data_IF_245911627187
#
_entry.id   IF_245911627187
#
_cell.length_a   1.000
_cell.length_b   1.000
_cell.length_c   1.000
_cell.angle_alpha   90.00
_cell.angle_beta   90.00
_cell.angle_gamma   90.00
#
_symmetry.space_group_name_H-M   'P 1'
#
loop_
_entity.id
_entity.type
_entity.pdbx_description
1 polymer ?
#
# COMPACT_ATOMS: atom_id res chain seq x y z
N UNK A 1 3.09 77.57 15.49
CA UNK A 1 2.13 76.58 15.38
C UNK A 1 2.10 75.20 14.67
N UNK A 2 2.63 74.21 14.80
CA UNK A 2 3.03 72.81 14.07
C UNK A 2 1.72 71.99 14.98
N UNK A 3 0.83 71.24 13.68
CA UNK A 3 -0.29 70.39 14.39
C UNK A 3 0.66 69.16 14.21
N UNK A 4 0.56 68.02 14.68
CA UNK A 4 0.82 66.93 15.06
C UNK A 4 0.04 65.90 14.03
N UNK A 5 0.61 65.54 13.22
CA UNK A 5 0.18 63.92 12.68
C UNK A 5 0.03 62.56 12.98
N UNK A 6 -0.73 62.45 13.08
CA UNK A 6 -1.25 61.09 13.77
C UNK A 6 -0.96 59.66 13.19
N UNK A 7 -0.19 58.89 13.89
CA UNK A 7 -0.20 57.87 12.52
C UNK A 7 -1.62 57.06 12.76
N UNK A 8 -2.03 56.82 11.90
CA UNK A 8 -2.71 55.27 11.62
C UNK A 8 -2.80 54.49 11.18
N UNK A 9 -2.52 53.40 12.21
CA UNK A 9 -2.26 52.01 12.17
C UNK A 9 -3.30 51.12 13.51
N UNK A 10 -4.04 50.80 12.71
CA UNK A 10 -5.36 49.66 13.64
C UNK A 10 -5.57 48.66 12.06
N UNK A 11 -4.29 47.63 12.25
CA UNK A 11 -4.80 46.97 11.36
C UNK A 11 -5.24 45.82 12.45
N UNK A 12 -6.22 45.20 12.35
CA UNK A 12 -6.99 44.59 13.32
C UNK A 12 -6.42 42.99 13.23
N UNK A 13 -6.07 42.84 13.82
CA UNK A 13 -5.55 40.80 14.28
C UNK A 13 -6.65 40.33 14.61
N UNK A 14 -7.33 40.63 15.05
CA UNK A 14 -8.94 40.28 15.40
C UNK A 14 -9.22 39.53 13.92
N UNK A 15 -8.78 39.91 13.16
CA UNK A 15 -9.99 39.00 11.44
C UNK A 15 -9.15 37.69 11.32
N UNK A 16 -8.03 37.67 11.65
CA UNK A 16 -7.30 36.27 11.01
C UNK A 16 -7.40 35.36 11.96
N UNK A 17 -7.89 35.44 13.40
CA UNK A 17 -8.04 34.59 14.04
C UNK A 17 -9.73 34.77 14.23
N UNK A 18 -10.55 35.35 14.13
CA UNK A 18 -11.78 35.29 13.23
C UNK A 18 -12.12 34.41 12.39
N UNK A 19 -11.52 34.25 11.08
CA UNK A 19 -11.63 33.39 10.18
C UNK A 19 -11.11 31.77 10.73
N UNK A 20 -10.08 31.81 11.43
CA UNK A 20 -10.29 30.12 11.78
C UNK A 20 -10.36 29.52 12.89
N UNK A 21 -11.36 30.61 13.77
CA UNK A 21 -12.62 29.98 14.37
C UNK A 21 -13.65 29.91 14.04
N UNK A 22 -14.07 30.65 13.02
CA UNK A 22 -15.24 30.77 12.10
C UNK A 22 -15.14 29.14 11.25
N UNK A 23 -14.21 28.90 10.64
CA UNK A 23 -13.91 27.41 9.67
C UNK A 23 -13.75 26.40 11.02
N UNK A 24 -13.62 26.75 12.29
CA UNK A 24 -13.60 25.69 13.36
C UNK A 24 -15.37 25.57 14.02
N UNK A 25 -15.57 26.22 14.01
CA UNK A 25 -17.18 26.29 14.22
C UNK A 25 -18.08 26.25 13.47
N UNK A 26 -18.18 26.55 11.99
CA UNK A 26 -19.11 25.70 10.88
C UNK A 26 -19.01 24.46 11.16
N UNK A 27 -17.39 23.94 10.93
CA UNK A 27 -17.36 22.75 11.19
C UNK A 27 -17.86 21.78 12.39
N UNK A 28 -18.05 21.96 13.40
CA UNK A 28 -18.72 21.61 14.75
C UNK A 28 -20.38 22.28 14.28
N UNK A 29 -20.72 22.79 13.81
CA UNK A 29 -22.01 22.92 13.66
C UNK A 29 -22.52 21.98 12.43
N UNK A 30 -22.05 21.94 11.47
CA UNK A 30 -22.02 20.68 10.23
C UNK A 30 -21.94 18.90 10.94
N UNK A 31 -21.22 18.84 12.19
CA UNK A 31 -21.34 17.13 12.67
C UNK A 31 -22.34 17.53 13.65
N UNK A 32 -22.73 18.74 14.32
CA UNK A 32 -24.24 18.43 15.15
C UNK A 32 -25.63 18.72 14.49
N UNK A 33 -25.80 19.12 13.09
CA UNK A 33 -26.26 19.02 12.21
C UNK A 33 -26.53 17.76 11.52
N UNK A 34 -25.72 16.68 11.72
CA UNK A 34 -25.97 15.56 11.01
C UNK A 34 -26.29 14.85 11.98
N UNK A 35 -26.03 15.00 13.50
CA UNK A 35 -26.88 14.04 14.22
C UNK A 35 -28.42 14.40 15.01
N UNK A 36 -28.91 15.38 14.74
CA UNK A 36 -30.27 15.36 14.36
C UNK A 36 -31.62 15.25 13.67
N UNK A 37 -30.68 14.22 12.61
CA UNK A 37 -31.71 14.00 11.53
C UNK A 37 -32.38 12.73 11.42
N UNK A 38 -31.90 11.84 12.37
CA UNK A 38 -32.89 10.88 12.86
C UNK A 38 -33.97 10.60 14.18
N UNK A 39 -34.56 11.09 14.16
CA UNK A 39 -35.75 11.07 14.49
C UNK A 39 -37.03 10.96 13.60
N UNK A 40 -38.01 9.53 14.03
CA UNK A 40 -39.22 9.62 13.89
C UNK A 40 -39.74 8.78 12.08
N UNK A 41 -39.62 7.17 11.99
CA UNK A 41 -40.59 6.55 11.11
C UNK A 41 -40.96 5.28 11.89
N UNK A 42 -42.16 5.41 13.05
CA UNK A 42 -42.69 4.68 13.41
C UNK A 42 -43.87 3.74 12.12
N UNK A 43 -44.20 2.67 11.83
CA UNK A 43 -45.37 1.79 11.47
C UNK A 43 -44.63 -0.14 11.48
N UNK A 44 -45.01 -0.23 12.65
CA UNK A 44 -46.48 -1.26 12.67
C UNK A 44 -46.05 -2.89 11.52
N UNK A 45 -45.49 -3.18 12.15
CA UNK A 45 -46.25 -5.17 11.50
C UNK A 45 -45.55 -5.89 12.78
N UNK A 46 -46.95 -6.24 13.12
CA UNK A 46 -47.41 -7.36 14.95
C UNK A 46 -47.28 -8.86 13.93
N UNK A 47 -46.01 -9.24 14.55
CA UNK A 47 -45.89 -10.55 14.90
C UNK A 47 -45.63 -11.34 16.15
N UNK A 48 -45.54 -12.57 16.38
CA UNK A 48 -46.27 -13.36 17.89
C UNK A 48 -44.64 -13.45 18.60
N UNK A 49 -44.61 -13.22 19.54
CA UNK A 49 -43.29 -13.82 20.42
C UNK A 49 -43.35 -15.99 20.74
N UNK A 50 -41.57 -15.85 20.03
CA UNK A 50 -41.42 -17.50 20.39
C UNK A 50 -40.32 -16.64 21.50
N UNK A 51 -40.79 -17.71 22.25
CA UNK A 51 -40.25 -18.34 23.21
C UNK A 51 -38.99 -18.82 23.39
N UNK A 52 -37.74 -18.00 23.32
CA UNK A 52 -36.10 -18.68 23.70
C UNK A 52 -35.49 -18.04 24.70
N UNK A 53 -35.63 -18.99 26.11
CA UNK A 53 -34.68 -18.84 26.84
C UNK A 53 -33.75 -19.41 26.65
N UNK A 54 -32.46 -18.85 27.03
CA UNK A 54 -30.88 -19.31 27.72
C UNK A 54 -30.18 -19.61 26.36
N UNK A 55 -28.98 -18.72 26.04
CA UNK A 55 -27.45 -19.26 25.95
C UNK A 55 -26.63 -18.23 25.94
N UNK A 56 -27.00 -17.04 26.75
CA UNK A 56 -26.13 -15.87 26.64
C UNK A 56 -25.30 -15.84 28.14
N UNK A 57 -24.01 -16.97 28.25
CA UNK A 57 -23.22 -17.05 28.97
C UNK A 57 -21.99 -18.31 28.56
N UNK A 58 -21.02 -17.32 27.83
CA UNK A 58 -19.48 -18.09 28.01
C UNK A 58 -18.26 -16.40 27.34
N UNK A 59 -17.25 -16.74 27.66
CA UNK A 59 -16.21 -15.03 27.41
C UNK A 59 -16.17 -14.03 27.79
N UNK A 60 -16.24 -13.58 28.86
CA UNK A 60 -15.64 -12.89 29.58
C UNK A 60 -14.95 -13.07 30.51
N UNK A 61 -14.16 -13.13 31.25
CA UNK A 61 -13.08 -13.39 31.88
C UNK A 61 -12.20 -13.92 32.05
N UNK A 62 -10.84 -13.67 31.83
CA UNK A 62 -9.63 -14.06 32.28
C UNK A 62 -8.59 -13.16 32.45
N UNK A 63 -8.81 -12.09 33.64
CA UNK A 63 -7.61 -11.13 33.82
C UNK A 63 -6.22 -12.19 34.65
N UNK A 64 -5.17 -11.62 34.49
CA UNK A 64 -4.25 -12.11 35.27
C UNK A 64 -3.66 -13.23 35.91
N UNK A 65 -2.52 -13.57 34.96
CA UNK A 65 -1.52 -14.19 35.41
C UNK A 65 -0.52 -12.99 35.18
N UNK A 66 0.06 -12.64 36.53
CA UNK A 66 0.99 -12.38 37.07
C UNK A 66 2.36 -13.14 36.96
N UNK A 67 3.24 -13.55 35.80
CA UNK A 67 4.09 -14.29 36.11
C UNK A 67 5.52 -13.89 36.32
N UNK A 68 5.21 -13.10 37.74
CA UNK A 68 6.84 -12.45 38.63
C UNK A 68 7.77 -13.96 38.68
N UNK A 69 8.77 -13.88 38.44
CA UNK A 69 10.00 -14.89 38.89
C UNK A 69 9.95 -15.79 37.20
N UNK A 70 11.00 -15.22 36.25
CA UNK A 70 12.08 -15.71 35.97
C UNK A 70 13.04 -15.19 34.52
N UNK A 71 13.04 -14.21 35.19
CA UNK A 71 14.07 -12.98 34.16
C UNK A 71 15.35 -13.09 34.36
N UNK A 72 16.19 -13.97 35.82
CA UNK A 72 17.30 -13.99 35.58
C UNK A 72 18.43 -15.58 35.18
N UNK A 73 17.51 -16.02 34.15
CA UNK A 73 18.35 -17.17 33.40
C UNK A 73 18.54 -16.61 31.85
N UNK A 74 18.25 -15.18 31.42
CA UNK A 74 18.48 -15.28 29.96
C UNK A 74 19.88 -14.85 29.63
N UNK A 75 20.95 -14.36 30.71
CA UNK A 75 22.13 -14.08 30.11
C UNK A 75 22.69 -15.25 30.09
N UNK A 76 23.13 -15.70 28.93
CA UNK A 76 24.22 -16.09 28.38
C UNK A 76 23.67 -17.12 26.84
N UNK A 77 24.93 -16.78 25.46
CA UNK A 77 24.95 -17.82 24.56
C UNK A 77 23.86 -16.95 23.11
N UNK A 78 25.03 -15.63 23.03
CA UNK A 78 24.65 -15.25 21.54
C UNK A 78 25.76 -15.39 20.58
N UNK A 79 26.30 -17.01 21.23
CA UNK A 79 26.73 -17.35 19.75
C UNK A 79 26.22 -17.71 19.18
N UNK A 80 25.28 -17.13 17.75
CA UNK A 80 24.86 -17.54 16.34
C UNK A 80 26.45 -18.67 15.61
N UNK A 81 26.38 -19.38 15.85
CA UNK A 81 27.47 -20.16 14.89
C UNK A 81 27.26 -19.12 13.28
N UNK A 82 27.81 -18.49 12.69
CA UNK A 82 28.06 -17.58 11.65
C UNK A 82 28.30 -19.23 10.88
N UNK A 83 27.65 -19.30 10.23
CA UNK A 83 27.25 -20.76 8.83
C UNK A 83 28.20 -20.36 8.01
N UNK A 84 29.60 -20.89 8.40
CA UNK A 84 30.57 -20.92 7.58
C UNK A 84 30.07 -21.31 6.22
N UNK A 85 30.19 -20.63 5.28
CA UNK A 85 30.35 -20.97 3.93
C UNK A 85 30.77 -22.48 3.71
N UNK A 86 29.84 -23.34 4.08
CA UNK A 86 29.97 -24.68 3.24
C UNK A 86 29.72 -25.02 2.39
N UNK A 87 30.60 -25.54 1.24
CA UNK A 87 31.14 -25.82 -0.01
C UNK A 87 29.97 -26.42 -0.66
N UNK A 88 29.06 -25.68 -1.45
CA UNK A 88 27.80 -26.08 -2.42
C UNK A 88 28.72 -27.47 -3.09
N UNK A 89 28.30 -28.65 -2.30
CA UNK A 89 28.99 -30.19 -3.57
C UNK A 89 27.75 -30.69 -3.11
N UNK A 90 27.55 -30.70 -5.07
CA UNK A 90 26.39 -31.36 -5.68
C UNK A 90 25.30 -30.45 -6.57
N UNK A 91 25.26 -31.14 -7.73
CA UNK A 91 24.03 -30.38 -8.47
C UNK A 91 22.35 -30.44 -7.30
N UNK A 92 21.97 -29.49 -7.53
CA UNK A 92 21.00 -29.07 -6.84
C UNK A 92 19.94 -30.19 -7.03
N UNK A 93 19.91 -31.19 -5.98
CA UNK A 93 18.62 -32.20 -5.43
C UNK A 93 17.67 -31.61 -5.73
N UNK A 94 16.55 -31.58 -6.71
CA UNK A 94 15.57 -31.10 -6.83
C UNK A 94 14.27 -32.14 -6.25
N UNK A 95 13.87 -31.67 -5.15
CA UNK A 95 12.66 -32.18 -4.60
C UNK A 95 11.76 -32.48 -5.08
N UNK A 96 11.25 -33.90 -5.53
CA UNK A 96 10.53 -34.47 -6.42
C UNK A 96 8.52 -33.93 -6.11
N UNK A 97 8.16 -32.88 -5.37
CA UNK A 97 7.17 -32.72 -5.03
C UNK A 97 7.52 -30.94 -5.01
N UNK A 98 6.66 -29.97 -5.93
CA UNK A 98 6.41 -28.78 -5.83
C UNK A 98 6.36 -28.02 -4.22
N UNK A 99 7.03 -27.44 -3.42
CA UNK A 99 7.11 -27.10 -2.25
C UNK A 99 6.05 -25.24 -1.91
N UNK A 100 5.17 -25.10 -1.15
CA UNK A 100 4.20 -24.22 -1.16
C UNK A 100 4.88 -23.35 0.05
N UNK A 101 5.46 -22.45 0.69
CA UNK A 101 5.81 -21.76 1.63
C UNK A 101 4.75 -20.62 2.29
N UNK A 102 3.86 -20.69 3.11
CA UNK A 102 3.24 -19.56 3.88
C UNK A 102 3.80 -18.98 4.84
N UNK A 103 4.44 -17.76 4.79
CA UNK A 103 5.25 -17.08 5.80
C UNK A 103 3.53 -16.26 6.29
N UNK A 104 4.00 -16.23 7.88
CA UNK A 104 2.86 -15.78 8.34
C UNK A 104 1.70 -16.54 8.67
N UNK A 105 2.14 -18.10 8.22
CA UNK A 105 1.00 -19.07 8.55
C UNK A 105 0.12 -19.06 9.81
N UNK A 106 0.71 -18.66 11.01
CA UNK A 106 -0.36 -18.53 12.17
C UNK A 106 -1.05 -17.31 12.21
N UNK A 107 -1.05 -16.42 11.24
CA UNK A 107 -2.27 -15.47 11.46
C UNK A 107 -3.30 -15.51 10.79
N UNK A 108 -4.65 -14.24 10.47
CA UNK A 108 -5.80 -14.79 10.07
C UNK A 108 -5.68 -15.20 8.66
N UNK A 109 -5.23 -14.46 8.09
CA UNK A 109 -5.20 -15.09 6.35
C UNK A 109 -3.86 -15.94 6.07
N UNK A 110 -3.34 -16.19 7.06
CA UNK A 110 -2.25 -17.13 6.30
C UNK A 110 -2.71 -18.77 6.85
N UNK A 111 -3.69 -19.06 7.95
CA UNK A 111 -4.25 -20.15 8.40
C UNK A 111 -5.31 -20.58 7.46
N UNK A 112 -6.19 -19.90 7.02
CA UNK A 112 -7.02 -19.60 5.49
C UNK A 112 -6.13 -20.61 4.03
N UNK A 113 -4.90 -19.55 4.32
CA UNK A 113 -4.65 -20.40 3.29
C UNK A 113 -4.08 -21.96 3.33
N UNK A 114 -3.71 -21.99 4.45
CA UNK A 114 -2.76 -23.33 5.03
C UNK A 114 -3.84 -24.26 4.68
N UNK A 115 -5.12 -23.85 5.08
CA UNK A 115 -6.66 -24.45 5.34
C UNK A 115 -6.58 -25.04 4.20
N UNK A 116 -7.26 -24.20 3.44
CA UNK A 116 -7.68 -24.17 2.15
C UNK A 116 -6.97 -25.35 0.99
N UNK A 117 -5.50 -25.26 0.62
CA UNK A 117 -4.14 -25.65 0.41
C UNK A 117 -4.23 -27.12 1.02
N UNK A 118 -4.50 -27.65 2.25
CA UNK A 118 -4.40 -28.82 3.23
C UNK A 118 -6.09 -29.43 2.41
N UNK A 119 -6.90 -28.99 2.20
CA UNK A 119 -8.66 -29.53 1.56
C UNK A 119 -8.03 -29.65 0.57
N UNK A 120 -7.88 -29.05 -0.40
CA UNK A 120 -7.22 -29.88 -1.83
C UNK A 120 -6.47 -31.01 -1.83
N UNK A 121 -7.15 -32.21 -2.06
CA UNK A 121 -7.22 -33.34 -1.84
C UNK A 121 -6.15 -33.99 -3.18
N UNK A 122 -6.18 -33.26 -4.28
CA UNK A 122 -4.90 -33.24 -5.71
C UNK A 122 -4.10 -32.21 -5.97
N UNK A 123 -3.68 -31.72 -4.81
CA UNK A 123 -2.83 -31.32 -5.01
C UNK A 123 -1.16 -31.84 -4.17
N UNK A 124 -0.86 -32.25 -5.44
CA UNK A 124 0.72 -33.00 -5.06
C UNK A 124 1.54 -31.78 -4.95
N UNK A 125 1.48 -31.03 -3.75
CA UNK A 125 2.73 -30.36 -3.48
C UNK A 125 3.01 -30.36 -1.86
N UNK A 126 4.48 -30.52 -1.38
CA UNK A 126 4.50 -30.06 0.11
C UNK A 126 4.16 -28.39 0.58
N UNK A 127 3.56 -28.65 1.51
CA UNK A 127 2.91 -27.00 2.04
C UNK A 127 4.13 -26.74 3.08
N UNK A 128 4.52 -25.45 3.66
CA UNK A 128 5.68 -25.50 4.57
C UNK A 128 4.82 -24.52 5.17
N UNK A 129 4.78 -24.08 6.48
CA UNK A 129 4.36 -23.37 7.31
C UNK A 129 5.17 -22.44 7.96
N UNK A 130 5.74 -21.40 7.62
CA UNK A 130 6.66 -20.44 8.59
C UNK A 130 6.00 -19.68 9.50
N UNK A 131 6.01 -19.66 10.68
CA UNK A 131 5.48 -19.44 11.79
C UNK A 131 6.61 -18.93 12.63
N UNK A 132 6.12 -17.75 13.32
CA UNK A 132 7.01 -16.79 14.24
C UNK A 132 7.14 -17.77 15.60
N UNK A 133 5.96 -18.25 16.19
CA UNK A 133 5.84 -18.55 17.51
C UNK A 133 5.14 -20.10 17.02
N UNK A 134 5.97 -21.21 17.60
CA UNK A 134 6.03 -22.57 17.07
C UNK A 134 4.71 -23.13 18.18
N UNK A 135 4.58 -23.03 19.53
CA UNK A 135 3.39 -23.33 20.15
C UNK A 135 2.01 -22.29 19.78
N UNK A 136 2.21 -21.35 19.40
CA UNK A 136 0.52 -20.67 18.53
C UNK A 136 0.37 -21.45 17.77
N UNK A 137 1.33 -21.78 16.77
CA UNK A 137 1.08 -22.47 15.59
C UNK A 137 0.30 -23.68 15.76
N UNK A 138 0.66 -24.40 16.94
CA UNK A 138 0.84 -25.95 17.13
C UNK A 138 -0.73 -26.02 17.51
N UNK A 139 -1.18 -25.12 18.63
CA UNK A 139 -2.44 -24.73 18.94
C UNK A 139 -3.51 -24.42 18.05
N UNK A 140 -3.25 -23.45 16.81
CA UNK A 140 -4.18 -23.22 15.82
C UNK A 140 -3.93 -24.31 14.77
N UNK A 141 -2.87 -24.41 14.37
CA UNK A 141 -3.05 -25.35 13.14
C UNK A 141 -3.90 -26.49 13.31
N UNK A 142 -3.26 -27.46 14.35
CA UNK A 142 -3.28 -28.72 14.49
C UNK A 142 -5.05 -28.81 14.89
N UNK A 143 -5.64 -27.97 15.41
CA UNK A 143 -7.74 -27.99 14.83
C UNK A 143 -7.53 -28.10 13.33
N UNK A 144 -7.09 -27.28 12.68
CA UNK A 144 -7.59 -27.23 11.17
C UNK A 144 -7.05 -28.45 10.68
N UNK A 145 -6.02 -29.29 10.68
CA UNK A 145 -4.54 -30.35 10.25
C UNK A 145 -6.24 -31.76 10.88
N UNK A 146 -6.81 -31.80 12.38
CA UNK A 146 -7.38 -32.72 12.86
C UNK A 146 -9.02 -32.87 12.00
N UNK A 147 -9.48 -32.05 11.42
CA UNK A 147 -10.44 -31.90 10.07
C UNK A 147 -9.86 -32.40 9.66
N UNK A 148 -8.80 -31.75 8.46
CA UNK A 148 -8.63 -32.51 7.41
C UNK A 148 -8.22 -34.04 7.19
N UNK A 149 -7.19 -34.60 8.32
CA UNK A 149 -7.14 -35.73 8.50
C UNK A 149 -8.10 -36.83 9.02
N UNK A 150 -9.07 -36.82 9.21
CA UNK A 150 -10.41 -37.70 9.02
C UNK A 150 -10.63 -38.11 7.98
N UNK A 151 -10.28 -37.12 6.83
CA UNK A 151 -11.05 -37.40 5.19
C UNK A 151 -9.96 -38.19 4.20
N UNK A 152 -9.03 -38.62 4.74
CA UNK A 152 -7.71 -39.21 3.92
C UNK A 152 -7.02 -40.33 3.91
N UNK A 153 -7.81 -41.46 4.83
CA UNK A 153 -7.20 -42.34 5.08
C UNK A 153 -7.38 -43.83 3.54
N UNK A 154 -8.07 -43.45 2.67
CA UNK A 154 -7.93 -43.95 1.82
C UNK A 154 -7.62 -43.46 0.28
N UNK A 155 -7.05 -44.61 -0.28
CA UNK A 155 -6.01 -44.41 -1.52
C UNK A 155 -4.53 -43.31 -1.96
N UNK A 156 -3.34 -43.72 -2.00
CA UNK A 156 -2.58 -43.29 -2.80
C UNK A 156 -1.56 -44.14 -3.26
N UNK A 157 -1.61 -44.95 -4.66
CA UNK A 157 -1.18 -45.55 -5.45
C UNK A 157 -0.01 -44.60 -5.93
N UNK A 158 1.19 -44.57 -5.96
CA UNK A 158 2.02 -43.24 -6.37
C UNK A 158 2.53 -44.01 -8.10
N UNK A 159 2.12 -43.23 -8.91
CA UNK A 159 2.44 -43.51 -10.44
C UNK A 159 3.99 -42.33 -10.92
N UNK A 160 4.64 -42.78 -11.00
CA UNK A 160 6.05 -42.22 -11.24
C UNK A 160 6.22 -41.81 -12.35
N UNK A 161 6.31 -40.40 -13.07
CA UNK A 161 6.47 -39.92 -14.04
C UNK A 161 6.64 -38.25 -14.04
N UNK A 162 7.42 -38.34 -15.24
CA UNK A 162 7.80 -37.15 -15.90
C UNK A 162 9.15 -36.29 -15.41
N UNK A 163 9.86 -35.60 -15.80
CA UNK A 163 11.14 -35.01 -15.44
C UNK A 163 10.28 -33.63 -15.12
N UNK A 164 10.61 -33.44 -13.95
CA UNK A 164 9.98 -32.53 -13.36
C UNK A 164 10.96 -30.75 -13.71
N UNK A 165 10.49 -29.72 -14.37
CA UNK A 165 10.96 -28.61 -14.87
C UNK A 165 10.67 -27.74 -13.64
N UNK A 166 11.58 -27.43 -13.51
CA UNK A 166 12.23 -25.90 -12.14
C UNK A 166 11.11 -25.04 -12.22
N UNK A 167 9.73 -25.27 -11.79
CA UNK A 167 9.05 -23.72 -11.92
C UNK A 167 9.80 -22.85 -10.96
N UNK A 168 10.12 -21.73 -11.91
CA UNK A 168 10.40 -20.66 -11.19
C UNK A 168 9.79 -20.24 -9.81
N UNK A 169 10.64 -19.78 -8.55
CA UNK A 169 9.87 -19.32 -7.16
C UNK A 169 8.87 -18.40 -8.12
N UNK A 170 7.94 -18.33 -6.92
CA UNK A 170 6.64 -17.62 -6.94
C UNK A 170 6.69 -17.07 -5.66
N UNK A 171 6.39 -15.38 -5.48
CA UNK A 171 6.29 -15.09 -4.42
C UNK A 171 4.82 -14.25 -4.52
N UNK A 172 3.97 -14.74 -3.24
CA UNK A 172 2.80 -14.01 -3.66
C UNK A 172 2.29 -13.45 -1.81
N UNK A 173 2.42 -11.90 -2.47
CA UNK A 173 2.22 -11.14 -0.87
C UNK A 173 1.13 -10.68 -1.05
N UNK A 174 0.88 -10.57 0.42
CA UNK A 174 -0.30 -9.82 0.61
C UNK A 174 0.03 -8.80 1.25
N UNK A 175 -0.63 -7.21 0.55
CA UNK A 175 -0.11 -6.15 1.52
C UNK A 175 -1.42 -5.22 1.12
N UNK A 176 -1.40 -4.12 1.93
CA UNK A 176 -2.18 -3.34 2.04
C UNK A 176 -2.41 -2.34 0.75
N UNK A 177 -4.29 -2.27 0.57
CA UNK A 177 -4.67 -1.38 -0.59
C UNK A 177 -3.73 0.23 -0.58
N UNK A 178 -4.23 0.73 1.15
CA UNK A 178 -3.10 1.79 1.12
C UNK A 178 -1.93 2.49 0.27
N UNK A 179 -1.13 1.24 -0.36
CA UNK A 179 -0.14 1.41 -0.67
C UNK A 179 -0.55 1.94 -2.45
N UNK A 180 -1.55 2.24 -2.90
CA UNK A 180 -1.78 2.53 -4.05
C UNK A 180 -2.14 3.76 -4.10
N UNK A 181 -2.69 4.24 -3.28
CA UNK A 181 -3.47 5.63 -3.22
C UNK A 181 -1.90 6.96 -3.07
N UNK A 182 -2.13 7.80 -4.15
CA UNK A 182 -0.64 8.61 -4.08
C UNK A 182 -0.82 9.47 -2.86
N UNK A 183 0.63 9.62 -2.37
CA UNK A 183 1.25 10.55 -0.96
C UNK A 183 0.99 11.28 -1.18
N UNK A 184 0.58 12.06 -1.99
CA UNK A 184 0.19 13.55 -2.12
C UNK A 184 -1.00 14.13 -1.82
N UNK A 185 -2.09 13.31 -1.61
CA UNK A 185 -3.38 14.22 -0.65
C UNK A 185 -3.01 14.20 0.34
N UNK A 186 -3.30 15.30 0.94
CA UNK A 186 -2.46 16.32 2.04
C UNK A 186 -3.30 15.30 3.66
N UNK A 187 -4.23 14.86 3.22
CA UNK A 187 -4.93 13.30 4.77
C UNK A 187 -3.82 12.41 4.29
N UNK A 188 -3.67 11.69 3.62
CA UNK A 188 -2.83 10.39 3.41
C UNK A 188 -1.52 11.04 3.99
N UNK A 189 -1.43 12.18 3.33
CA UNK A 189 0.15 12.88 3.84
C UNK A 189 0.74 12.63 5.44
N UNK A 190 -0.59 13.44 6.05
CA UNK A 190 -0.20 13.08 7.55
C UNK A 190 -0.64 12.31 8.35
N UNK A 191 -1.16 11.05 7.73
CA UNK A 191 -1.50 9.88 8.47
C UNK A 191 -0.29 9.37 7.81
N UNK A 192 0.28 9.43 6.46
CA UNK A 192 1.75 8.59 6.41
C UNK A 192 2.79 9.42 7.38
N UNK A 193 2.70 10.39 7.60
CA UNK A 193 3.95 11.37 8.78
C UNK A 193 4.43 10.32 9.44
N UNK A 194 2.66 10.03 10.39
CA UNK A 194 3.00 9.01 11.68
C UNK A 194 3.00 7.50 11.23
N UNK A 195 2.35 6.82 10.07
CA UNK A 195 2.13 5.77 10.00
C UNK A 195 2.94 5.18 8.69
N UNK A 196 4.82 6.24 8.61
CA UNK A 196 5.09 6.50 7.54
C UNK A 196 6.34 5.06 7.29
N UNK A 197 6.71 4.41 8.56
CA UNK A 197 7.75 3.86 8.29
C UNK A 197 7.39 2.23 8.14
N UNK A 198 6.46 1.52 9.05
CA UNK A 198 5.59 0.55 8.30
C UNK A 198 5.34 0.53 6.70
N UNK A 199 4.96 1.66 6.05
CA UNK A 199 3.94 1.58 4.66
C UNK A 199 5.49 1.94 3.66
N UNK A 200 6.15 2.28 4.21
CA UNK A 200 7.60 2.54 3.55
C UNK A 200 8.37 1.37 3.45
N UNK A 201 8.52 0.61 4.53
CA UNK A 201 8.98 -0.95 4.06
C UNK A 201 8.16 -2.08 3.78
N UNK A 202 6.67 -1.62 3.37
CA UNK A 202 5.96 -2.34 2.33
C UNK A 202 6.31 -2.27 1.07
N UNK A 203 6.28 -0.26 0.83
CA UNK A 203 6.76 -0.19 -0.69
C UNK A 203 8.19 -0.19 -1.27
N UNK A 204 9.32 -0.45 -0.26
CA UNK A 204 10.39 -0.93 -0.56
C UNK A 204 10.60 -2.03 -1.20
N UNK A 205 9.86 -2.94 0.13
CA UNK A 205 9.76 -4.46 -0.23
C UNK A 205 9.32 -4.79 -1.80
N UNK A 206 7.85 -4.37 -2.11
CA UNK A 206 7.60 -4.40 -3.09
C UNK A 206 8.41 -4.36 -4.72
N UNK A 207 8.65 -3.27 -4.49
CA UNK A 207 10.03 -2.52 -5.66
C UNK A 207 11.13 -3.47 -5.95
N UNK A 208 11.06 -4.05 -4.74
CA UNK A 208 12.80 -4.68 -4.67
C UNK A 208 12.15 -6.30 -5.62
N UNK A 209 10.90 -7.07 -4.97
CA UNK A 209 10.50 -8.10 -5.42
C UNK A 209 9.95 -7.55 -6.85
N UNK A 210 9.67 -6.64 -7.41
CA UNK A 210 9.06 -6.15 -8.83
C UNK A 210 10.92 -6.22 -9.76
N UNK A 211 11.67 -5.35 -9.12
CA UNK A 211 13.11 -5.62 -9.25
C UNK A 211 13.42 -6.59 -9.58
N UNK A 212 12.95 -8.28 -8.89
CA UNK A 212 13.59 -9.68 -8.91
C UNK A 212 13.83 -10.11 -10.55
N UNK A 213 14.87 -10.55 -10.93
CA UNK A 213 14.30 -11.32 -12.09
C UNK A 213 14.23 -12.56 -12.18
N UNK A 214 14.46 -13.58 -10.69
CA UNK A 214 14.58 -14.36 -10.58
C UNK A 214 13.36 -14.99 -10.08
N UNK A 215 11.89 -14.13 -9.07
CA UNK A 215 11.00 -14.06 -8.95
C UNK A 215 9.78 -13.81 -9.54
N UNK A 216 9.01 -14.72 -9.96
CA UNK A 216 7.34 -14.40 -10.22
C UNK A 216 6.73 -14.00 -8.73
N UNK A 217 6.74 -12.52 -9.33
CA UNK A 217 5.23 -11.79 -7.86
C UNK A 217 4.22 -11.77 -8.32
N UNK A 218 3.57 -12.11 -7.41
CA UNK A 218 1.56 -11.89 -7.08
C UNK A 218 1.58 -10.99 -6.12
N UNK A 219 1.33 -9.50 -5.93
CA UNK A 219 1.00 -8.98 -5.32
C UNK A 219 -0.56 -8.86 -5.02
N UNK A 220 -1.07 -9.23 -4.13
CA UNK A 220 -2.71 -9.08 -3.55
C UNK A 220 -2.73 -7.83 -2.50
N UNK A 221 -3.83 -6.82 -2.81
CA UNK A 221 -3.87 -5.44 -2.22
C UNK A 221 -5.31 -5.56 -2.27
N UNK A 222 -5.94 -6.40 -0.88
CA UNK A 222 -7.09 -6.08 -0.45
C UNK A 222 -7.50 -4.91 0.07
N UNK A 223 -8.50 -4.41 0.01
CA UNK A 223 -9.59 -3.44 0.88
C UNK A 223 -9.09 -3.81 2.29
N UNK A 224 -10.41 -3.01 3.26
CA UNK A 224 -10.53 -3.40 4.21
C UNK A 224 -11.35 -4.61 4.64
N UNK A 225 -9.78 -5.65 5.36
CA UNK A 225 -10.06 -6.83 5.93
C UNK A 225 -11.34 -6.96 6.91
N UNK A 226 -12.61 -7.82 6.26
CA UNK A 226 -13.60 -8.38 7.41
C UNK A 226 -13.78 -9.77 7.63
N UNK A 227 -14.18 -9.76 8.75
CA UNK A 227 -14.48 -11.38 9.20
C UNK A 227 -15.33 -11.91 8.31
N UNK A 228 -16.34 -11.53 8.33
CA UNK A 228 -17.98 -11.22 7.70
C UNK A 228 -17.70 -12.45 6.91
N UNK A 229 -18.71 -13.57 6.36
CA UNK A 229 -18.72 -13.97 5.24
C UNK A 229 -19.31 -13.26 4.47
N UNK A 230 -18.84 -13.72 3.05
CA UNK A 230 -20.12 -13.07 2.00
C UNK A 230 -20.69 -13.88 1.66
N UNK A 231 -21.58 -13.38 1.32
CA UNK A 231 -23.11 -13.87 0.55
C UNK A 231 -23.18 -13.65 -1.02
N UNK A 232 -22.59 -15.20 -1.57
CA UNK A 232 -22.52 -15.28 -2.60
C UNK A 232 -23.82 -14.65 -3.95
N UNK A 233 -24.66 -14.75 -2.96
CA UNK A 233 -25.76 -14.28 -3.64
C UNK A 233 -25.28 -12.80 -4.44
N UNK A 234 -25.49 -12.11 -3.32
CA UNK A 234 -25.79 -10.70 -3.29
C UNK A 234 -24.45 -9.74 -3.73
N UNK A 235 -23.37 -10.59 -3.13
CA UNK A 235 -21.53 -10.17 -3.48
C UNK A 235 -20.88 -10.30 -4.25
N UNK A 236 -20.10 -10.42 -4.91
CA UNK A 236 -19.43 -10.85 -5.96
C UNK A 236 -17.72 -9.90 -5.57
N UNK A 237 -16.54 -10.99 -5.84
CA UNK A 237 -15.39 -10.26 -5.74
C UNK A 237 -14.80 -9.48 -6.95
N UNK A 238 -14.33 -8.88 -6.92
CA UNK A 238 -13.85 -7.71 -8.02
C UNK A 238 -12.07 -7.56 -7.70
N UNK A 239 -11.14 -8.09 -8.77
CA UNK A 239 -10.27 -7.84 -8.85
C UNK A 239 -9.33 -6.88 -9.79
N UNK A 240 -9.08 -6.07 -9.52
CA UNK A 240 -8.79 -4.84 -10.23
C UNK A 240 -7.24 -5.26 -10.97
N UNK A 241 -6.56 -5.67 -12.39
CA UNK A 241 -4.85 -5.29 -12.44
C UNK A 241 -4.27 -4.17 -12.40
N UNK A 242 -5.53 -3.15 -12.26
CA UNK A 242 -4.20 -1.93 -12.27
C UNK A 242 -3.49 -1.61 -10.69
N UNK A 243 -4.08 -2.71 -9.79
CA UNK A 243 -3.43 -2.75 -8.59
C UNK A 243 -3.74 -1.67 -7.85
N UNK A 244 -4.79 -0.59 -7.99
CA UNK A 244 -5.48 0.61 -7.21
C UNK A 244 -6.78 0.26 -7.42
N UNK A 245 -7.67 0.51 -6.36
CA UNK A 245 -9.05 0.28 -6.16
C UNK A 245 -9.68 1.26 -5.24
N UNK A 246 -10.71 2.73 -5.94
CA UNK A 246 -10.87 3.32 -4.89
C UNK A 246 -11.82 3.12 -3.82
N UNK A 247 -11.69 4.19 -2.82
CA UNK A 247 -12.62 3.75 -1.23
C UNK A 247 -13.39 4.03 -1.78
N UNK A 248 -14.57 3.38 -0.34
CA UNK A 248 -14.54 2.31 0.54
C UNK A 248 -14.25 1.00 -0.38
N UNK A 249 -13.28 0.36 0.06
CA UNK A 249 -13.12 -0.93 -0.65
C UNK A 249 -12.93 -2.12 0.65
N UNK A 250 -13.79 -2.87 1.07
CA UNK A 250 -14.17 -3.89 1.72
C UNK A 250 -14.05 -5.15 1.10
N UNK A 251 -13.02 -6.23 1.80
CA UNK A 251 -13.11 -7.44 1.11
C UNK A 251 -13.26 -8.83 2.49
N UNK A 252 -13.45 -9.73 2.49
CA UNK A 252 -13.57 -10.97 3.31
C UNK A 252 -12.34 -11.84 3.62
N UNK A 253 -11.48 -11.96 4.95
CA UNK A 253 -10.30 -12.86 5.10
C UNK A 253 -10.41 -14.15 3.71
N UNK A 254 -11.77 -15.04 3.97
CA UNK A 254 -12.01 -15.67 3.77
C UNK A 254 -11.56 -15.78 1.52
N UNK A 255 -12.34 -14.96 0.92
CA UNK A 255 -12.23 -14.69 -0.11
C UNK A 255 -10.47 -14.31 -1.05
N UNK A 256 -9.82 -13.59 -0.15
CA UNK A 256 -8.51 -12.68 -0.57
C UNK A 256 -7.06 -14.23 -0.07
N UNK A 257 -7.67 -15.19 1.32
CA UNK A 257 -6.93 -16.82 1.24
C UNK A 257 -7.10 -17.28 0.14
N UNK A 258 -8.72 -17.83 -0.65
CA UNK A 258 -8.93 -18.09 -2.01
C UNK A 258 -8.19 -17.70 -3.36
N UNK A 259 -8.29 -16.18 -3.44
CA UNK A 259 -7.41 -15.59 -3.94
C UNK A 259 -6.17 -15.72 -4.04
N UNK A 260 -5.24 -16.03 -2.96
CA UNK A 260 -3.49 -16.04 -3.08
C UNK A 260 -3.92 -17.53 -3.03
N UNK A 261 -4.40 -18.52 -2.55
CA UNK A 261 -4.69 -19.96 -3.18
C UNK A 261 -4.72 -20.21 -4.97
N UNK A 262 -5.69 -19.12 -5.29
CA UNK A 262 -5.94 -19.65 -6.30
C UNK A 262 -4.70 -19.02 -7.62
N UNK A 263 -3.81 -17.69 -6.82
CA UNK A 263 -2.58 -17.16 -7.44
C UNK A 263 -1.39 -18.12 -7.08
N UNK A 264 -1.47 -19.16 -6.59
CA UNK A 264 -0.99 -19.98 -5.55
C UNK A 264 -0.42 -21.50 -7.02
N UNK A 265 -1.67 -21.65 -7.58
CA UNK A 265 -2.14 -22.75 -8.45
C UNK A 265 -1.69 -22.29 -9.73
N UNK A 266 -2.25 -20.98 -10.22
CA UNK A 266 -2.27 -20.46 -11.23
C UNK A 266 -0.72 -20.84 -12.56
N UNK A 267 -1.59 -21.77 -13.27
CA UNK A 267 -0.22 -22.06 -13.85
C UNK A 267 0.29 -20.93 -15.24
N UNK A 268 1.54 -20.01 -15.48
CA UNK A 268 1.11 -19.14 -15.97
C UNK A 268 1.47 -19.31 -17.57
N UNK A 269 0.72 -18.78 -18.37
CA UNK A 269 0.51 -19.68 -19.80
C UNK A 269 1.72 -19.33 -20.66
N UNK A 270 2.69 -18.88 -19.93
CA UNK A 270 4.47 -19.14 -20.84
C UNK A 270 4.70 -20.76 -20.03
N UNK A 271 4.55 -20.61 -19.07
CA UNK A 271 5.03 -22.54 -18.40
C UNK A 271 4.03 -23.36 -19.47
N UNK A 272 2.89 -23.42 -19.79
CA UNK A 272 2.31 -24.51 -20.37
C UNK A 272 3.16 -24.43 -22.05
N UNK A 273 3.67 -23.28 -22.27
CA UNK A 273 4.29 -23.20 -23.76
C UNK A 273 5.87 -23.81 -23.62
N UNK A 274 6.41 -23.73 -22.31
CA UNK A 274 7.74 -24.66 -22.13
C UNK A 274 7.61 -25.99 -22.07
N UNK A 275 6.37 -26.56 -21.39
CA UNK A 275 5.88 -27.64 -21.15
C UNK A 275 5.99 -28.34 -22.81
N UNK A 276 5.12 -27.50 -23.31
CA UNK A 276 5.10 -28.29 -24.92
C UNK A 276 6.03 -28.65 -25.78
N UNK A 277 7.18 -27.65 -25.35
CA UNK A 277 8.31 -27.77 -26.49
C UNK A 277 9.10 -29.13 -25.97
N UNK A 278 9.17 -29.56 -24.84
CA UNK A 278 10.33 -30.56 -24.65
C UNK A 278 9.35 -32.20 -24.50
N UNK A 279 8.45 -31.86 -25.62
CA UNK A 279 7.85 -33.15 -25.77
C UNK A 279 7.93 -33.52 -27.27
N UNK A 280 8.50 -32.38 -27.98
CA UNK A 280 8.90 -32.73 -29.86
C UNK A 280 10.03 -32.82 -30.58
N UNK A 281 11.53 -32.60 -29.56
CA UNK A 281 12.13 -32.24 -30.10
C UNK A 281 13.87 -33.07 -30.03
N UNK A 282 13.63 -34.14 -30.06
CA UNK A 282 14.76 -34.97 -29.87
C UNK A 282 15.46 -34.27 -31.35
N UNK A 283 16.98 -34.36 -31.10
CA UNK A 283 17.88 -34.04 -32.44
C UNK A 283 18.02 -33.05 -33.44
N UNK A 284 18.84 -31.79 -32.43
CA UNK A 284 19.92 -30.92 -33.50
C UNK A 284 19.58 -29.67 -33.49
N UNK A 285 20.81 -28.74 -32.52
CA UNK A 285 20.87 -27.65 -32.36
C UNK A 285 20.80 -26.58 -30.90
N UNK A 286 21.83 -26.30 -30.91
CA UNK A 286 21.99 -25.59 -29.64
C UNK A 286 20.29 -24.79 -29.30
N UNK A 287 19.70 -25.01 -28.50
CA UNK A 287 18.72 -24.07 -28.23
C UNK A 287 18.52 -22.87 -27.20
N UNK A 288 19.12 -21.96 -27.57
CA UNK A 288 19.37 -20.59 -26.56
C UNK A 288 18.46 -20.64 -25.98
N UNK A 289 18.38 -20.93 -24.45
CA UNK A 289 17.60 -21.07 -23.84
C UNK A 289 16.41 -19.42 -23.56
N UNK A 290 16.10 -19.30 -24.05
CA UNK A 290 15.31 -17.96 -24.01
C UNK A 290 14.86 -18.02 -22.64
N UNK A 291 15.51 -16.22 -22.10
CA UNK A 291 15.57 -16.36 -20.39
C UNK A 291 14.64 -15.79 -20.36
N UNK A 292 12.83 -16.47 -19.95
CA UNK A 292 11.84 -15.50 -19.74
C UNK A 292 12.00 -14.76 -18.73
N UNK A 293 11.15 -13.35 -19.02
CA UNK A 293 11.35 -12.27 -17.69
C UNK A 293 10.06 -12.32 -17.00
N UNK A 294 10.56 -12.46 -15.87
CA UNK A 294 9.91 -12.31 -14.43
C UNK A 294 8.42 -11.85 -14.93
N UNK A 295 7.59 -13.10 -14.32
CA UNK A 295 5.77 -12.38 -14.11
C UNK A 295 6.24 -11.42 -13.15
N UNK A 296 5.58 -10.02 -13.06
CA UNK A 296 5.21 -8.94 -11.91
C UNK A 296 3.76 -8.80 -12.18
N UNK A 297 2.90 -8.80 -10.98
CA UNK A 297 1.14 -8.35 -11.19
C UNK A 297 1.22 -8.09 -9.75
N UNK A 298 0.10 -6.79 -10.33
CA UNK A 298 -0.12 -5.95 -8.65
C UNK A 298 -1.83 -6.45 -8.78
N UNK A 299 -2.63 -6.71 -8.28
CA UNK A 299 -3.73 -7.37 -8.04
C UNK A 299 -4.73 -6.21 -6.55
N UNK A 300 -5.43 -5.33 -7.25
CA UNK A 300 -6.63 -4.71 -5.89
C UNK A 300 -7.45 -5.98 -5.99
N UNK A 301 -8.41 -5.78 -4.65
CA UNK A 301 -9.10 -6.77 -4.37
C UNK A 301 -10.30 -6.34 -3.72
N UNK A 302 -11.17 -6.73 -4.36
CA UNK A 302 -12.52 -5.70 -3.12
C UNK A 302 -13.66 -6.36 -3.46
N UNK A 303 -14.99 -6.59 -2.58
CA UNK A 303 -16.26 -6.64 -2.90
C UNK A 303 -16.74 -5.75 -3.75
N UNK A 304 -17.47 -6.17 -4.38
CA UNK A 304 -18.96 -5.87 -5.07
C UNK A 304 -20.44 -6.10 -5.05
N UNK A 305 -20.99 -5.66 -4.71
CA UNK A 305 -22.86 -5.75 -4.57
C UNK A 305 -23.60 -5.09 -4.56
N UNK A 306 -24.97 -5.15 -4.62
CA UNK A 306 -26.41 -4.20 -4.74
C UNK A 306 -25.88 -3.69 -3.05
N UNK A 307 -26.30 -4.73 -2.31
CA UNK A 307 -26.44 -4.20 -0.56
C UNK A 307 -25.35 -3.88 -0.19
N UNK A 308 -24.51 -3.12 -0.16
CA UNK A 308 -22.67 -2.77 0.49
C UNK A 308 -22.61 -1.62 1.25
N UNK A 309 -22.99 -1.28 2.42
CA UNK A 309 -23.10 -0.39 2.90
C UNK A 309 -21.41 -0.01 3.50
N UNK A 310 -20.97 0.96 4.21
CA UNK A 310 -21.58 2.21 3.30
C UNK A 310 -21.68 2.73 2.36
N UNK A 311 -22.23 3.87 1.89
CA UNK A 311 -22.20 4.81 0.74
C UNK A 311 -21.31 5.49 0.89
N UNK A 312 -20.32 5.64 -0.07
CA UNK A 312 -20.90 5.29 -2.14
C UNK A 312 -20.96 3.95 -1.86
N UNK A 313 -21.41 3.29 -3.01
CA UNK A 313 -22.11 1.86 -3.11
C UNK A 313 -20.44 1.41 -3.87
N UNK A 314 -19.58 0.14 -3.28
CA UNK A 314 -18.45 -0.53 -3.41
C UNK A 314 -18.95 -1.36 -5.09
N UNK A 315 -18.52 -0.36 -6.16
CA UNK A 315 -18.89 -0.78 -7.62
C UNK A 315 -20.46 -1.72 -7.92
N UNK A 316 -20.43 -1.81 -8.92
CA UNK A 316 -21.85 -2.75 -9.71
C UNK A 316 -21.52 -4.27 -9.15
N UNK A 317 -22.53 -5.04 -9.23
CA UNK A 317 -22.17 -6.23 -8.83
C UNK A 317 -21.89 -7.24 -10.64
N UNK A 318 -22.23 -6.44 -10.98
CA UNK A 318 -21.65 -6.70 -12.56
C UNK A 318 -20.49 -6.72 -12.82
N UNK A 319 -19.31 -5.90 -12.23
CA UNK A 319 -18.39 -5.61 -12.14
C UNK A 319 -17.11 -6.29 -11.50
N UNK A 320 -17.98 -7.98 -10.78
CA UNK A 320 -17.12 -8.44 -10.03
C UNK A 320 -17.36 -10.38 -10.22
N UNK A 321 -17.39 -10.69 -10.15
CA UNK A 321 -17.55 -12.47 -10.13
C UNK A 321 -17.66 -13.18 -8.80
N UNK A 322 -18.35 -14.34 -9.34
CA UNK A 322 -18.89 -15.11 -8.35
C UNK A 322 -17.81 -15.77 -7.06
N UNK A 323 -16.73 -16.40 -7.67
CA UNK A 323 -15.58 -16.83 -7.43
C UNK A 323 -14.08 -16.50 -7.26
N UNK A 324 -13.74 -16.42 -6.59
CA UNK A 324 -11.68 -15.64 -6.63
C UNK A 324 -11.05 -16.21 -7.96
N UNK A 325 -11.23 -17.97 -8.43
CA UNK A 325 -10.48 -18.01 -9.77
C UNK A 325 -10.90 -17.60 -10.57
N UNK A 326 -12.11 -17.61 -10.86
CA UNK A 326 -13.06 -16.57 -12.09
C UNK A 326 -12.45 -15.34 -12.10
N UNK A 327 -12.64 -14.53 -10.61
CA UNK A 327 -11.99 -13.14 -10.88
C UNK A 327 -10.10 -13.11 -11.34
N UNK A 328 -9.34 -13.71 -10.72
CA UNK A 328 -8.24 -13.54 -10.84
C UNK A 328 -7.72 -14.11 -12.56
N UNK A 329 -9.10 -15.09 -12.92
CA UNK A 329 -8.27 -15.59 -14.81
C UNK A 329 -9.05 -13.89 -15.17
N UNK A 330 -9.91 -13.92 -15.02
CA UNK A 330 -10.41 -12.56 -15.92
C UNK A 330 -9.15 -11.19 -15.93
N UNK A 331 -9.06 -10.88 -14.18
CA UNK A 331 -7.73 -10.31 -14.04
C UNK A 331 -6.46 -10.71 -15.11
N UNK A 332 -6.37 -11.74 -15.11
CA UNK A 332 -5.29 -11.87 -15.84
C UNK A 332 -5.09 -12.14 -17.39
N UNK A 333 -6.42 -12.33 -18.18
CA UNK A 333 -6.75 -12.26 -18.95
C UNK A 333 -6.29 -10.72 -19.49
N UNK A 334 -7.23 -9.51 -19.06
CA UNK A 334 -6.71 -7.96 -19.08
C UNK A 334 -5.67 -7.74 -19.02
N UNK A 335 -4.47 -8.13 -18.50
CA UNK A 335 -3.11 -8.04 -17.74
C UNK A 335 -2.47 -8.26 -19.63
N UNK A 336 -2.43 -10.01 -19.95
CA UNK A 336 -2.30 -10.26 -20.90
C UNK A 336 -2.96 -9.28 -22.45
N UNK A 337 -3.85 -8.61 -22.18
CA UNK A 337 -4.55 -7.76 -23.70
C UNK A 337 -3.92 -6.75 -23.65
N UNK A 338 -3.11 -6.04 -22.36
CA UNK A 338 -2.76 -4.82 -22.15
C UNK A 338 -1.46 -5.12 -22.80
N UNK A 339 -1.02 -5.74 -22.44
CA UNK A 339 0.84 -5.92 -22.66
C UNK A 339 1.00 -6.54 -24.25
N UNK A 340 -0.16 -7.16 -24.61
CA UNK A 340 -0.39 -7.49 -26.23
C UNK A 340 -0.13 -6.13 -26.66
N UNK A 341 -1.26 -4.93 -26.39
CA UNK A 341 -1.48 -3.73 -27.19
C UNK A 341 -0.47 -2.84 -26.44
N UNK A 342 0.63 -3.33 -25.17
CA UNK A 342 1.91 -2.22 -25.52
C UNK A 342 2.91 -2.76 -26.16
N UNK A 343 2.88 -4.12 -26.39
CA UNK A 343 3.85 -4.60 -27.58
C UNK A 343 4.11 -4.61 -29.01
N UNK A 344 2.21 -4.50 -29.33
CA UNK A 344 2.01 -3.85 -30.80
C UNK A 344 2.33 -2.15 -31.07
N UNK A 345 2.20 -1.42 -30.17
CA UNK A 345 2.38 -0.18 -30.02
C UNK A 345 3.93 0.13 -30.22
N UNK A 346 4.70 -0.92 -29.34
CA UNK A 346 5.88 -0.58 -29.14
C UNK A 346 7.15 -1.08 -31.06
N UNK A 347 6.29 -2.68 -31.57
CA UNK A 347 6.43 -2.48 -32.65
C UNK A 347 5.92 -1.79 -33.62
N UNK A 348 5.18 -0.55 -33.60
CA UNK A 348 4.82 0.30 -34.51
C UNK A 348 5.72 1.53 -34.51
N UNK A 349 6.40 1.72 -32.92
CA UNK A 349 7.36 2.77 -33.50
C UNK A 349 8.65 2.49 -33.48
N UNK A 350 9.22 1.17 -33.25
CA UNK A 350 10.60 0.51 -34.18
C UNK A 350 9.58 0.89 -35.88
N UNK A 351 9.00 0.21 -35.68
CA UNK A 351 8.69 0.86 -37.62
C UNK A 351 8.96 2.03 -37.88
N UNK A 352 8.47 2.55 -37.26
CA UNK A 352 8.23 4.18 -37.15
C UNK A 352 9.99 4.92 -37.02
N UNK A 353 10.24 4.86 -36.41
CA UNK A 353 12.01 5.55 -35.98
C UNK A 353 12.85 4.16 -37.44
N UNK A 354 12.43 3.55 -37.49
CA UNK A 354 13.01 2.88 -38.94
C UNK A 354 12.53 3.48 -40.24
N UNK A 355 11.29 3.80 -40.02
CA UNK A 355 11.16 4.90 -41.24
C UNK A 355 11.48 5.92 -41.34
N UNK A 356 11.34 6.46 -40.39
CA UNK A 356 12.23 7.99 -40.16
C UNK A 356 13.98 7.83 -40.23
N UNK A 357 14.46 6.84 -39.82
CA UNK A 357 15.98 6.88 -40.46
C UNK A 357 16.34 7.55 -41.70
N UNK A 358 15.31 7.37 -42.63
CA UNK A 358 15.53 7.60 -44.36
C UNK A 358 15.27 8.82 -44.85
N UNK A 359 14.77 9.65 -43.47
CA UNK A 359 14.12 11.15 -43.37
C UNK A 359 15.03 12.22 -42.31
N UNK A 360 15.67 13.09 -43.50
CA UNK A 360 17.09 14.07 -43.21
C UNK A 360 17.01 14.20 -41.70
N UNK A 361 18.60 14.04 -41.80
CA UNK A 361 19.66 14.46 -40.23
C UNK A 361 18.75 15.77 -39.91
N UNK A 362 18.06 15.30 -38.75
CA UNK A 362 18.15 15.85 -37.05
C UNK A 362 19.58 15.64 -36.61
N UNK A 363 20.04 16.65 -35.95
CA UNK A 363 20.90 16.01 -35.01
C UNK A 363 20.66 15.56 -33.55
N UNK A 364 21.04 13.85 -34.21
CA UNK A 364 20.61 13.01 -32.79
C UNK A 364 21.09 13.30 -31.29
N UNK A 365 22.05 14.19 -31.35
CA UNK A 365 22.57 14.55 -29.81
C UNK A 365 21.69 15.58 -29.14
N UNK A 366 20.57 16.08 -29.74
CA UNK A 366 19.42 16.83 -29.21
C UNK A 366 18.28 15.90 -28.46
N UNK A 367 17.96 15.20 -29.24
CA UNK A 367 17.03 14.18 -29.13
C UNK A 367 17.48 12.87 -27.64
N UNK A 368 18.65 12.73 -27.96
CA UNK A 368 19.71 11.69 -26.39
C UNK A 368 19.10 12.87 -25.18
N UNK A 369 20.06 14.27 -25.47
CA UNK A 369 20.01 14.85 -24.47
C UNK A 369 19.24 14.99 -23.83
N UNK A 370 17.60 15.29 -25.12
CA UNK A 370 16.99 15.29 -23.99
C UNK A 370 15.73 14.77 -23.11
N UNK A 371 15.96 13.03 -23.51
CA UNK A 371 15.83 11.91 -23.07
C UNK A 371 16.26 11.65 -21.83
N UNK A 372 17.62 12.10 -22.10
CA UNK A 372 18.45 12.03 -20.57
C UNK A 372 18.41 13.01 -19.53
N UNK A 373 17.80 14.34 -19.79
CA UNK A 373 17.63 15.03 -19.11
C UNK A 373 15.59 14.68 -18.65
N UNK A 374 14.80 14.28 -19.11
CA UNK A 374 13.54 13.87 -18.91
C UNK A 374 14.11 11.94 -18.20
N UNK A 375 14.93 11.63 -17.82
CA UNK A 375 15.13 10.20 -17.30
C UNK A 375 15.84 10.60 -16.31
N UNK A 376 16.57 11.48 -15.91
CA UNK A 376 17.51 12.20 -14.84
C UNK A 376 16.61 12.69 -14.04
N UNK A 377 15.39 13.28 -14.72
CA UNK A 377 14.40 14.00 -13.59
C UNK A 377 13.40 13.24 -13.52
N UNK A 378 12.94 11.95 -14.47
CA UNK A 378 12.09 10.49 -13.36
C UNK A 378 12.99 9.77 -12.66
N UNK A 379 14.33 10.17 -12.16
CA UNK A 379 15.24 9.06 -11.31
C UNK A 379 15.40 9.70 -10.32
N UNK A 380 15.25 10.82 -9.84
CA UNK A 380 15.26 12.49 -9.10
C UNK A 380 13.62 12.66 -8.73
N UNK A 381 12.92 12.07 -8.27
CA UNK A 381 11.92 12.01 -7.64
C UNK A 381 12.17 12.72 -6.34
N UNK A 382 12.53 13.89 -5.94
CA UNK A 382 12.78 14.43 -4.59
C UNK A 382 11.82 13.79 -3.35
N UNK A 383 12.29 12.44 -2.91
CA UNK A 383 11.21 11.81 -2.27
C UNK A 383 10.05 12.87 -1.23
N UNK A 384 8.92 12.50 -1.60
CA UNK A 384 8.05 13.66 -1.25
C UNK A 384 8.59 13.93 0.61
N UNK A 385 8.56 12.83 1.48
CA UNK A 385 8.85 12.42 2.83
C UNK A 385 10.11 13.82 2.77
N UNK A 386 10.89 14.13 2.05
CA UNK A 386 11.48 15.34 2.61
C UNK A 386 11.53 16.47 2.49
N UNK A 387 9.76 16.70 1.57
CA UNK A 387 9.49 18.50 1.96
C UNK A 387 8.13 17.97 2.97
N UNK A 388 7.63 16.98 3.29
CA UNK A 388 6.77 16.76 4.10
C UNK A 388 7.13 17.10 5.44
N UNK A 389 8.15 16.38 5.89
CA UNK A 389 8.40 16.21 7.32
C UNK A 389 9.33 17.71 8.06
N UNK A 390 9.63 18.45 6.28
CA UNK A 390 10.54 19.33 6.64
C UNK A 390 9.38 20.82 6.95
N UNK A 391 8.46 20.95 6.15
CA UNK A 391 7.14 21.80 6.50
C UNK A 391 7.02 21.83 7.68
N UNK A 392 6.41 20.67 8.51
CA UNK A 392 5.99 21.27 10.04
C UNK A 392 7.26 21.58 10.98
N UNK A 393 8.80 21.15 10.50
CA UNK A 393 9.88 21.39 11.49
C UNK A 393 10.26 22.75 11.53
N UNK A 394 10.01 23.78 9.83
CA UNK A 394 10.25 24.51 9.44
C UNK A 394 8.86 25.72 9.98
N UNK A 395 7.60 25.67 10.18
CA UNK A 395 6.91 26.23 10.90
C UNK A 395 7.10 25.72 12.47
N UNK A 396 7.15 25.12 12.80
CA UNK A 396 8.01 24.63 14.33
C UNK A 396 8.93 25.97 14.62
N UNK A 397 9.76 26.11 13.46
CA UNK A 397 11.19 26.71 14.11
C UNK A 397 10.78 28.39 13.72
N UNK A 398 9.98 28.40 12.58
CA UNK A 398 9.26 29.98 12.35
C UNK A 398 8.44 30.33 13.63
N UNK A 399 7.48 29.67 14.36
CA UNK A 399 6.56 29.79 15.27
C UNK A 399 7.51 30.26 16.23
N UNK A 400 8.57 29.64 16.47
CA UNK A 400 9.55 29.19 17.63
C UNK A 400 10.46 30.36 17.97
N UNK A 401 10.95 30.96 16.57
CA UNK A 401 11.66 32.38 16.33
C UNK A 401 10.84 33.50 16.94
N UNK A 402 9.22 33.51 16.36
CA UNK A 402 8.79 34.39 16.39
C UNK A 402 8.25 34.49 17.97
N UNK A 403 8.30 33.33 18.55
CA UNK A 403 7.77 33.73 20.21
C UNK A 403 8.77 34.45 20.92
N UNK A 404 10.55 33.91 20.67
CA UNK A 404 11.88 33.94 20.90
C UNK A 404 11.42 35.43 20.93
N UNK A 405 11.42 35.93 19.49
CA UNK A 405 11.91 37.42 19.10
C UNK A 405 10.89 38.23 19.78
N UNK A 406 9.29 37.93 20.44
CA UNK A 406 8.41 38.83 20.49
C UNK A 406 9.17 39.29 22.24
N UNK A 407 9.37 37.84 23.00
CA UNK A 407 9.95 37.87 24.66
C UNK A 407 11.21 38.36 24.69
N UNK A 408 12.34 38.29 23.61
CA UNK A 408 13.35 39.45 23.71
C UNK A 408 13.23 40.95 23.44
N UNK A 409 12.21 40.83 22.15
CA UNK A 409 11.73 42.68 21.96
C UNK A 409 10.69 43.08 23.56
N UNK A 410 10.23 42.23 24.32
CA UNK A 410 9.48 42.89 25.53
C UNK A 410 10.26 43.45 26.51
N UNK A 411 11.91 41.64 26.73
CA UNK A 411 13.06 42.27 27.87
C UNK A 411 13.52 43.66 27.35
N UNK A 412 14.01 43.89 26.11
CA UNK A 412 15.24 44.28 25.66
C UNK A 412 14.55 46.06 25.52
N UNK A 413 13.40 45.99 25.31
CA UNK A 413 12.85 47.61 25.04
C UNK A 413 12.72 48.38 26.11
N UNK A 414 13.21 47.50 27.54
CA UNK A 414 13.14 48.64 28.90
C UNK A 414 14.60 48.92 29.09
N UNK A 415 15.18 48.62 28.92
CA UNK A 415 16.32 48.58 28.64
C UNK A 415 17.71 49.61 27.75
N UNK A 416 17.74 50.63 27.77
CA UNK A 416 18.23 51.88 26.62
C UNK A 416 19.47 51.51 26.68
N UNK A 417 20.60 50.76 27.07
CA UNK A 417 22.02 49.99 27.08
C UNK A 417 21.70 48.61 25.77
N UNK A 418 20.55 48.28 25.61
CA UNK A 418 21.15 46.96 24.49
C UNK A 418 20.27 47.15 23.24
N UNK A 419 20.16 48.97 23.08
CA UNK A 419 19.91 49.40 21.77
C UNK A 419 20.58 48.92 20.58
N UNK A 420 22.08 48.97 20.68
CA UNK A 420 23.10 48.57 19.66
C UNK A 420 22.82 46.81 19.39
N UNK A 421 22.60 45.95 20.22
CA UNK A 421 22.46 44.48 19.59
C UNK A 421 21.01 44.57 19.53
N UNK A 422 20.10 45.07 19.67
CA UNK A 422 18.77 44.86 18.72
C UNK A 422 18.84 45.14 17.78
N UNK A 423 19.78 46.21 17.12
CA UNK A 423 19.81 46.86 15.95
C UNK A 423 21.03 45.51 14.87
N UNK A 424 21.68 44.85 15.64
CA UNK A 424 22.50 43.67 15.38
C UNK A 424 21.74 42.59 14.50
N UNK A 425 20.52 42.21 15.86
CA UNK A 425 19.52 41.16 16.30
C UNK A 425 18.77 41.52 14.88
N UNK A 426 18.25 42.56 14.16
CA UNK A 426 17.08 42.90 13.37
C UNK A 426 17.98 42.80 12.03
N UNK A 427 19.03 43.28 11.99
CA UNK A 427 19.76 43.10 10.19
C UNK A 427 20.18 41.34 10.42
N UNK A 428 20.24 40.86 11.33
CA UNK A 428 20.97 39.07 11.08
C UNK A 428 19.75 38.52 11.05
N UNK A 429 18.23 38.47 11.35
CA UNK A 429 16.84 38.63 11.11
C UNK A 429 16.80 38.74 9.78
N UNK A 430 16.77 39.93 9.46
CA UNK A 430 16.48 40.43 7.91
C UNK A 430 17.32 40.03 6.82
N UNK A 431 18.66 39.44 7.41
CA UNK A 431 19.44 38.99 6.29
C UNK A 431 18.80 36.78 6.10
N UNK A 432 18.22 36.80 7.03
CA UNK A 432 17.46 35.15 7.34
C UNK A 432 16.44 34.87 6.19
N UNK A 433 15.71 36.42 6.66
CA UNK A 433 14.23 36.12 5.82
C UNK A 433 14.45 36.27 4.47
N UNK A 434 15.72 37.08 3.74
CA UNK A 434 16.10 37.36 2.64
C UNK A 434 16.62 36.60 1.98
N UNK A 435 17.17 35.37 3.07
CA UNK A 435 17.48 34.34 1.99
C UNK A 435 16.29 33.42 2.18
N UNK A 436 15.33 33.47 2.92
CA UNK A 436 14.30 31.82 3.17
C UNK A 436 13.74 32.44 2.19
N UNK A 437 13.18 33.59 1.82
CA UNK A 437 11.91 33.93 0.94
C UNK A 437 12.28 33.65 -0.62
N UNK A 438 13.01 33.07 -1.57
CA UNK A 438 13.17 32.44 -2.45
C UNK A 438 13.27 31.12 -2.38
N UNK A 439 13.90 30.28 -1.37
CA UNK A 439 12.98 28.90 -1.14
C UNK A 439 11.80 28.84 -0.57
N UNK A 440 10.91 29.66 -0.02
CA UNK A 440 9.66 29.60 0.37
C UNK A 440 8.52 29.93 -1.13
N UNK A 441 9.59 30.94 -2.01
CA UNK A 441 8.63 30.81 -3.28
C UNK A 441 8.90 30.25 -4.32
N UNK A 442 10.46 28.89 -3.94
CA UNK A 442 10.15 27.70 -4.84
C UNK A 442 9.20 26.61 -4.31
N UNK A 443 9.07 26.64 -3.26
CA UNK A 443 7.85 25.78 -2.39
C UNK A 443 6.63 26.36 -2.54
N UNK A 444 6.27 27.82 -2.69
CA UNK A 444 4.90 27.85 -3.08
C UNK A 444 4.62 27.95 -4.51
N UNK A 445 5.61 27.60 -5.58
CA UNK A 445 5.54 27.47 -6.80
C UNK A 445 5.29 25.87 -7.13
N UNK A 446 5.88 25.05 -6.36
CA UNK A 446 5.90 23.85 -6.39
C UNK A 446 4.22 23.36 -5.75
N UNK A 447 3.90 23.93 -4.67
CA UNK A 447 2.36 23.69 -3.97
C UNK A 447 1.55 24.23 -5.14
N UNK A 448 1.56 25.62 -5.66
CA UNK A 448 0.59 25.91 -6.81
C UNK A 448 0.58 24.96 -8.24
N UNK A 449 1.60 24.00 -8.78
CA UNK A 449 1.86 23.18 -9.69
C UNK A 449 0.80 21.68 -9.21
N UNK A 450 0.96 21.54 -7.99
CA UNK A 450 0.88 20.00 -7.43
C UNK A 450 -0.45 20.43 -6.74
N UNK A 451 -1.04 21.32 -6.42
CA UNK A 451 -2.32 21.22 -5.39
C UNK A 451 -3.44 21.09 -6.43
N UNK A 452 -4.23 19.55 -6.39
CA UNK A 452 -5.22 19.17 -7.35
C UNK A 452 -5.69 20.04 -7.45
N UNK A 453 -6.73 20.42 -8.87
CA UNK A 453 -8.12 21.41 -9.55
C UNK A 453 -9.15 21.62 -8.30
N UNK A 454 -9.08 20.29 -7.46
CA UNK A 454 -10.33 20.29 -6.93
C UNK A 454 -10.45 21.37 -5.53
N UNK A 455 -9.04 21.77 -5.31
CA UNK A 455 -9.08 22.42 -3.87
C UNK A 455 -8.31 23.89 -3.95
N UNK A 456 -7.95 24.40 -5.49
CA UNK A 456 -8.08 25.48 -6.08
C UNK A 456 -9.48 26.62 -5.83
N UNK A 457 -10.99 25.33 -5.60
CA UNK A 457 -11.77 26.11 -5.51
C UNK A 457 -12.16 27.16 -4.34
N UNK A 458 -12.06 26.04 -3.51
CA UNK A 458 -11.85 26.07 -2.00
C UNK A 458 -10.75 27.30 -1.59
N UNK A 459 -9.95 27.76 -1.88
CA UNK A 459 -8.97 29.19 -2.29
C UNK A 459 -9.56 29.91 -2.97
N UNK A 460 -10.74 29.82 -3.97
CA UNK A 460 -10.98 30.70 -4.62
C UNK A 460 -11.60 32.17 -4.59
N UNK A 461 -11.06 32.72 -3.04
CA UNK A 461 -11.47 34.00 -2.59
C UNK A 461 -10.00 34.71 -3.35
N UNK A 462 -10.24 35.52 -4.52
CA UNK A 462 -9.09 36.10 -4.78
C UNK A 462 -8.53 37.33 -3.67
N UNK A 463 -7.97 36.84 -2.88
CA UNK A 463 -6.75 38.11 -1.70
C UNK A 463 -4.99 37.16 -1.80
N UNK A 464 -4.66 37.22 -2.42
CA UNK A 464 -3.32 36.66 -2.66
C UNK A 464 -2.91 37.22 -1.38
N UNK A 465 -2.45 36.02 -0.77
CA UNK A 465 -1.31 36.61 0.40
C UNK A 465 0.10 36.72 -0.33
N UNK A 466 -0.06 38.44 -0.59
CA UNK A 466 1.55 38.62 -0.80
C UNK A 466 2.03 38.44 0.61
N UNK A 467 3.41 37.67 1.04
CA UNK A 467 4.32 37.54 1.94
C UNK A 467 5.23 38.92 1.88
#
# INVERSE_FOLDING_TARGET
MMLPVRPSSLFSHRGVLLIILCILNDRSRALTASRNRHGDSRATTTSPPVTQLSLARRFRDDKGYEHEHDELSRQRSTDRPTLRKTQLIGPPIMPGKPKIVVLGASGRIGRLVVRQLLEMKHLDATIIACVKDYDKACRVLYDDMSLATRQNSKDSTYHCGKPVVVPKIRYIRVSDNCLCQPVWEMVPLLTNIFRSNVFRYHDMAERLLESSTLIDTVILRPGDLVDNERDVNTTHIQVDPSGDIPAPAIVGREDVASLAVASALFRSPRQKEAEKVDVSESDTGSTQTQQHDPFHCKLAVRWVGSDMHPYPAQGKKKDGFRTAQISLQKALAVIKKAEKKERRIELRRQRTMLSSSLVESYPETVVRLAQNFQTRRKKRQLKPYGIASAIPIYLMLALATRSLGRLLWTVLCTQTWAQPLVTLIQKVSAMLIAFLAPHLQILQQFLARHIPRGLRRAFGSKQYISF
#
